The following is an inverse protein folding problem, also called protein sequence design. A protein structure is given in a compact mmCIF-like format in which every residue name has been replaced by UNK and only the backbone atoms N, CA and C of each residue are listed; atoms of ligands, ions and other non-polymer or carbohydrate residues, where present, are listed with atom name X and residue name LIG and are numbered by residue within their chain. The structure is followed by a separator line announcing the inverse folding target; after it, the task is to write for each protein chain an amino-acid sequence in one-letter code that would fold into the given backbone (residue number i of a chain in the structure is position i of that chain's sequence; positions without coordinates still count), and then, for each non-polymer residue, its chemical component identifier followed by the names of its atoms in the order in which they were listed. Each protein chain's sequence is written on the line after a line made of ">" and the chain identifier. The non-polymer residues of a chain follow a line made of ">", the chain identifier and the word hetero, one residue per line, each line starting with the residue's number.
data_IF_177246108876
#
_entry.id   IF_177246108876
#
_cell.length_a   1.000
_cell.length_b   1.000
_cell.length_c   1.000
_cell.angle_alpha   90.00
_cell.angle_beta   90.00
_cell.angle_gamma   90.00
#
_symmetry.space_group_name_H-M   'P 1'
#
loop_
_entity.id
_entity.type
_entity.pdbx_description
1 polymer ?
#
# COMPACT_ATOMS: atom_id res chain seq x y z
N UNK A 1 13.05 19.14 17.15
CA UNK A 1 13.21 19.02 16.16
C UNK A 1 12.85 17.89 15.39
N UNK A 2 11.57 17.41 15.39
CA UNK A 2 10.91 16.16 14.63
C UNK A 2 10.97 15.69 13.47
N UNK A 3 11.71 15.24 12.74
CA UNK A 3 12.11 15.34 11.20
C UNK A 3 11.30 13.77 11.46
N UNK A 4 9.79 13.68 11.40
CA UNK A 4 9.48 12.47 10.81
C UNK A 4 9.32 12.03 9.63
N UNK A 5 10.37 12.13 9.17
CA UNK A 5 10.81 11.38 7.50
C UNK A 5 10.26 9.85 7.94
N UNK A 6 9.30 9.78 6.96
CA UNK A 6 8.97 8.20 6.60
C UNK A 6 10.24 7.46 6.13
N UNK A 7 10.85 6.75 7.51
CA UNK A 7 11.95 5.93 7.11
C UNK A 7 11.60 4.60 6.57
N UNK A 8 11.63 4.46 5.50
CA UNK A 8 11.78 2.82 5.09
C UNK A 8 12.25 1.46 6.02
N UNK A 9 11.19 0.70 6.42
CA UNK A 9 11.99 0.16 7.54
C UNK A 9 12.70 -0.81 6.89
N UNK A 10 13.93 -0.58 7.71
CA UNK A 10 14.83 -1.55 7.15
C UNK A 10 14.83 -2.81 6.90
N UNK A 11 13.69 -3.81 6.94
CA UNK A 11 13.28 -4.75 6.79
C UNK A 11 12.46 -4.52 5.85
N UNK A 12 12.62 -3.70 4.61
CA UNK A 12 11.53 -3.69 4.08
C UNK A 12 12.64 -3.22 2.35
N UNK A 13 12.39 -4.29 1.67
CA UNK A 13 13.01 -4.13 0.28
C UNK A 13 12.07 -3.68 -0.68
N UNK A 14 12.29 -2.66 -1.64
CA UNK A 14 11.52 -2.76 -2.67
C UNK A 14 12.03 -3.38 -3.89
N UNK A 15 10.29 -3.98 -4.56
CA UNK A 15 10.79 -5.11 -5.88
C UNK A 15 10.53 -4.69 -6.59
N UNK A 16 9.67 -3.64 -7.17
CA UNK A 16 8.58 -3.25 -8.21
C UNK A 16 7.76 -2.10 -8.16
N UNK A 17 7.57 -1.13 -8.77
CA UNK A 17 6.49 -0.30 -8.93
C UNK A 17 5.02 -0.60 -9.97
N UNK A 18 3.73 -0.99 -8.95
CA UNK A 18 3.33 -1.66 -9.68
C UNK A 18 2.19 -0.52 -10.03
N UNK A 19 2.47 0.84 -9.55
CA UNK A 19 1.00 2.23 -10.01
C UNK A 19 1.74 3.48 -9.69
N UNK A 20 1.86 4.09 -10.72
CA UNK A 20 2.26 5.81 -10.07
C UNK A 20 1.31 6.47 -11.20
N UNK A 21 0.61 7.82 -9.99
CA UNK A 21 -0.32 8.23 -10.02
C UNK A 21 0.04 9.73 -9.51
N UNK A 22 -0.63 10.72 -10.41
CA UNK A 22 -0.48 11.85 -9.90
C UNK A 22 -1.81 12.63 -9.16
N UNK A 23 -1.88 13.19 -8.40
CA UNK A 23 -3.18 13.79 -7.87
C UNK A 23 -3.11 15.23 -8.05
N UNK A 24 -4.44 15.74 -8.92
CA UNK A 24 -4.96 17.14 -8.82
C UNK A 24 -4.27 18.11 -7.84
N UNK A 25 -3.83 17.79 -6.66
CA UNK A 25 -3.20 18.52 -5.55
C UNK A 25 -1.65 18.38 -5.74
N UNK A 26 -1.01 17.91 -6.81
CA UNK A 26 0.64 18.26 -7.01
C UNK A 26 1.03 17.25 -6.13
N UNK A 27 0.71 16.06 -5.91
CA UNK A 27 1.05 15.23 -4.97
C UNK A 27 1.06 13.74 -5.79
N UNK A 28 2.49 13.49 -6.78
CA UNK A 28 2.71 11.89 -6.79
C UNK A 28 2.79 11.00 -5.63
N UNK A 29 1.52 9.71 -6.28
CA UNK A 29 2.14 8.93 -5.76
C UNK A 29 2.13 7.06 -6.25
N UNK A 30 2.84 6.61 -5.26
CA UNK A 30 3.53 5.91 -6.09
C UNK A 30 3.00 4.22 -5.17
N UNK A 31 2.36 3.02 -5.74
CA UNK A 31 2.25 2.30 -5.17
C UNK A 31 3.05 0.83 -5.56
N UNK A 32 4.45 0.64 -4.36
CA UNK A 32 5.43 -0.30 -5.15
C UNK A 32 5.56 -1.68 -4.26
N UNK A 33 5.43 -2.71 -5.26
CA UNK A 33 5.55 -3.63 -4.68
C UNK A 33 6.74 -4.35 -3.53
N UNK A 34 6.44 -4.12 -2.48
CA UNK A 34 7.57 -4.49 -0.92
C UNK A 34 7.75 -6.11 -0.38
N UNK A 35 8.84 -5.92 -0.64
CA UNK A 35 9.33 -7.53 0.30
C UNK A 35 9.22 -7.27 1.80
N UNK A 36 8.42 -7.68 2.83
CA UNK A 36 8.95 -7.82 4.01
C UNK A 36 9.39 -9.69 4.44
N UNK A 37 10.08 -9.78 5.39
CA UNK A 37 10.84 -10.78 6.01
C UNK A 37 10.02 -12.36 5.76
N UNK A 38 8.96 -12.07 5.97
CA UNK A 38 7.37 -12.86 5.90
C UNK A 38 6.86 -12.74 5.05
N UNK A 39 6.59 -11.94 3.84
CA UNK A 39 5.69 -11.69 3.03
C UNK A 39 5.52 -10.28 1.70
N UNK A 40 5.37 -10.44 0.96
CA UNK A 40 5.17 -9.26 -0.30
C UNK A 40 3.79 -8.58 0.62
N UNK A 41 3.98 -7.45 0.34
CA UNK A 41 2.76 -6.68 0.22
C UNK A 41 2.70 -5.36 -0.30
N UNK A 42 1.97 -4.62 -0.59
CA UNK A 42 1.87 -3.13 -1.43
C UNK A 42 2.49 -2.19 -0.24
N UNK A 43 3.41 -0.90 -0.80
CA UNK A 43 3.78 0.18 0.09
C UNK A 43 3.86 1.25 -0.49
N UNK A 44 2.72 2.58 -0.16
CA UNK A 44 2.27 3.53 -0.95
C UNK A 44 3.60 4.61 -0.34
N UNK A 45 4.38 5.11 -0.99
CA UNK A 45 4.42 6.35 -1.01
C UNK A 45 3.74 7.74 -1.76
N UNK A 46 4.16 8.99 -1.47
CA UNK A 46 3.81 10.31 -1.89
C UNK A 46 5.00 10.83 -1.42
N UNK A 47 4.97 11.67 -3.36
CA UNK A 47 6.70 12.31 -2.91
C UNK A 47 7.70 12.28 -2.99
N UNK A 48 7.67 10.41 -2.94
CA UNK A 48 8.47 9.79 -2.91
C UNK A 48 8.80 9.60 -1.14
N UNK A 49 8.28 10.04 -0.34
CA UNK A 49 8.22 9.55 0.98
C UNK A 49 6.89 8.48 1.49
N UNK A 50 7.77 7.28 1.94
CA UNK A 50 7.03 5.99 2.45
C UNK A 50 6.13 6.57 3.52
N UNK A 51 4.65 5.91 3.03
CA UNK A 51 3.62 6.36 4.08
C UNK A 51 3.26 5.04 4.61
N UNK A 52 3.09 4.58 5.95
CA UNK A 52 2.38 3.35 6.74
C UNK A 52 1.07 3.01 5.77
N UNK A 53 0.35 1.94 5.97
CA UNK A 53 -0.57 2.11 5.18
C UNK A 53 -1.12 0.29 5.37
N UNK A 54 -2.18 -0.06 4.74
CA UNK A 54 -2.67 -1.49 4.65
C UNK A 54 -1.62 -2.28 4.01
N UNK A 55 -1.24 -3.36 3.74
CA UNK A 55 -0.61 -4.57 2.82
C UNK A 55 -1.15 -4.53 1.76
N UNK A 56 -2.55 -3.98 1.44
CA UNK A 56 -2.98 -4.17 0.09
C UNK A 56 -4.17 -3.03 0.24
N UNK A 57 -4.61 -2.71 -0.96
CA UNK A 57 -6.19 -1.72 -0.78
C UNK A 57 -7.14 -2.53 -0.31
N UNK A 58 -7.63 -1.11 0.60
CA UNK A 58 -9.11 -1.81 0.89
C UNK A 58 -10.10 -1.38 0.47
N UNK A 59 -11.40 -2.11 0.46
CA UNK A 59 -12.50 -1.41 0.05
C UNK A 59 -12.99 -0.38 0.81
N UNK A 60 -13.68 0.37 0.20
CA UNK A 60 -13.90 1.80 1.12
C UNK A 60 -15.89 1.14 1.39
N UNK A 61 -16.25 1.02 2.70
CA UNK A 61 -17.57 1.57 2.81
C UNK A 61 -18.50 2.24 1.79
N UNK A 62 -18.01 3.95 1.94
CA UNK A 62 -18.44 4.55 0.85
C UNK A 62 -17.73 4.79 -0.18
N UNK A 63 -17.89 4.60 -1.76
CA UNK A 63 -16.84 5.02 -2.37
C UNK A 63 -17.31 6.20 -2.87
N UNK A 64 -16.31 6.76 -2.96
CA UNK A 64 -15.95 8.69 -3.34
C UNK A 64 -15.52 8.57 -4.52
N UNK A 65 -16.60 9.09 -5.56
CA UNK A 65 -16.13 9.61 -6.72
C UNK A 65 -16.13 8.12 -7.53
N UNK A 66 -15.09 7.83 -8.20
CA UNK A 66 -13.95 7.09 -8.70
C UNK A 66 -13.49 6.08 -7.97
N UNK A 67 -12.79 6.48 -6.81
CA UNK A 67 -12.53 5.36 -5.83
C UNK A 67 -13.52 4.85 -4.81
N UNK A 68 -12.78 3.35 -5.21
CA UNK A 68 -13.48 2.20 -4.64
C UNK A 68 -13.09 1.47 -3.49
N UNK A 69 -11.34 1.58 -3.42
CA UNK A 69 -10.58 1.48 -2.65
C UNK A 69 -9.84 2.20 -2.13
N UNK A 70 -9.11 2.01 -1.06
CA UNK A 70 -8.19 2.83 -0.62
C UNK A 70 -6.78 2.65 0.16
N UNK A 71 -5.86 3.10 0.30
CA UNK A 71 -4.81 2.70 1.20
C UNK A 71 -3.66 3.74 1.57
N UNK A 72 -3.12 3.93 2.90
CA UNK A 72 -2.53 4.73 3.64
C UNK A 72 -3.25 5.23 4.68
N UNK A 73 -2.44 5.45 6.01
CA UNK A 73 -3.31 6.23 6.96
C UNK A 73 -3.49 7.30 7.01
N UNK A 74 -2.73 8.40 6.47
CA UNK A 74 -2.87 9.59 6.75
C UNK A 74 -1.95 10.68 5.29
N UNK A 75 -2.16 11.37 4.14
CA UNK A 75 -3.64 11.67 3.59
C UNK A 75 -3.95 9.88 3.29
N UNK A 76 -5.39 9.65 3.02
CA UNK A 76 -5.71 8.39 2.03
C UNK A 76 -5.99 8.09 0.99
N UNK A 77 -5.70 7.62 0.24
CA UNK A 77 -5.04 7.69 -1.47
C UNK A 77 -6.48 7.05 -1.74
N UNK A 78 -7.54 6.77 -2.28
CA UNK A 78 -8.22 6.79 -3.11
C UNK A 78 -7.96 6.08 -4.57
N UNK A 79 -7.80 4.54 -4.88
CA UNK A 79 -8.05 4.01 -5.85
C UNK A 79 -9.14 3.73 -6.63
N UNK A 80 -9.47 3.39 -7.73
CA UNK A 80 -10.23 2.60 -8.54
C UNK A 80 -10.52 0.93 -7.86
N UNK A 81 -11.18 0.40 -8.92
CA UNK A 81 -11.30 -1.05 -8.59
C UNK A 81 -10.61 -1.67 -9.03
N UNK A 82 -10.20 -1.02 -10.71
CA UNK A 82 -9.18 -1.51 -11.82
C UNK A 82 -7.52 -1.29 -11.40
N UNK A 83 -7.56 -0.46 -10.24
CA UNK A 83 -6.30 -0.33 -9.82
C UNK A 83 -5.53 -0.92 -8.90
N UNK A 84 -6.88 -1.36 -8.29
CA UNK A 84 -6.72 -2.05 -6.68
C UNK A 84 -6.54 -3.16 -7.06
N UNK A 85 -7.39 -3.93 -7.87
CA UNK A 85 -7.11 -5.11 -8.57
C UNK A 85 -6.01 -5.59 -8.94
N UNK A 86 -5.21 -4.57 -9.63
CA UNK A 86 -4.04 -4.18 -9.94
C UNK A 86 -2.96 -4.89 -9.38
N UNK A 87 -3.13 -4.22 -7.82
CA UNK A 87 -1.92 -4.14 -6.73
C UNK A 87 -2.36 -5.56 -5.88
N UNK A 88 -3.05 -6.28 -6.04
CA UNK A 88 -3.90 -7.39 -4.94
C UNK A 88 -3.41 -8.63 -6.26
N UNK A 89 -3.44 -7.85 -7.29
CA UNK A 89 -2.57 -9.45 -8.06
C UNK A 89 -1.88 -9.27 -8.44
N UNK A 90 -0.78 -8.05 -8.18
CA UNK A 90 0.76 -8.10 -7.65
C UNK A 90 1.35 -8.79 -6.57
N UNK A 91 0.59 -7.98 -5.69
CA UNK A 91 0.92 -9.01 -4.13
C UNK A 91 0.81 -10.56 -4.23
N UNK A 92 -0.44 -10.55 -4.09
CA UNK A 92 -1.27 -12.29 -4.48
C UNK A 92 0.10 -13.08 -5.17
N UNK A 93 -0.16 -12.49 -6.61
CA UNK A 93 0.98 -13.42 -7.41
C UNK A 93 2.10 -13.71 -6.41
N UNK A 94 3.01 -12.82 -6.22
CA UNK A 94 4.02 -13.18 -5.49
C UNK A 94 3.85 -14.20 -4.50
N UNK A 95 3.06 -13.67 -3.75
CA UNK A 95 3.20 -14.58 -2.77
C UNK A 95 2.80 -15.94 -3.21
N UNK A 96 1.87 -16.29 -3.82
CA UNK A 96 1.35 -17.50 -4.51
C UNK A 96 2.85 -17.85 -5.21
N UNK A 97 3.14 -17.54 -5.42
CA UNK A 97 4.19 -17.66 -6.47
C UNK A 97 5.60 -18.26 -5.16
N UNK A 98 5.75 -17.75 -4.55
CA UNK A 98 6.89 -18.28 -3.49
C UNK A 98 6.25 -18.60 -2.49
N UNK A 99 4.68 -19.21 -2.67
CA UNK A 99 4.14 -19.98 -1.59
C UNK A 99 4.46 -19.57 -0.04
N UNK A 100 4.09 -18.38 -0.13
CA UNK A 100 4.39 -17.52 1.25
C UNK A 100 2.37 -17.47 1.44
N UNK A 101 2.19 -17.44 3.15
CA UNK A 101 0.73 -16.90 3.80
C UNK A 101 0.35 -15.63 4.17
N UNK A 102 0.05 -14.92 2.88
CA UNK A 102 -0.04 -13.43 3.26
C UNK A 102 -0.63 -13.19 4.45
N UNK A 103 -0.28 -12.52 5.50
CA UNK A 103 -1.05 -12.11 6.79
C UNK A 103 -1.33 -10.75 6.66
N UNK A 104 -2.70 -10.17 6.50
CA UNK A 104 -3.13 -9.09 6.73
C UNK A 104 -3.26 -8.57 7.99
N UNK A 105 -2.02 -7.79 8.74
CA UNK A 105 -2.25 -7.31 9.94
C UNK A 105 -2.46 -6.01 10.47
N UNK A 106 -3.43 -5.30 9.08
CA UNK A 106 -3.41 -3.76 9.40
C UNK A 106 -4.84 -3.98 10.08
N UNK A 107 -4.25 -2.96 10.86
CA UNK A 107 -6.08 -2.23 11.65
C UNK A 107 -6.02 -3.50 12.75
N UNK A 108 -5.49 -4.79 12.72
CA UNK A 108 -5.53 -5.70 13.76
C UNK A 108 -5.07 -5.13 15.31
N UNK A 109 -5.73 -4.25 15.81
CA UNK A 109 -5.36 -3.79 17.34
C UNK A 109 -5.90 -5.36 17.72
N UNK A 110 -4.89 -6.01 18.11
CA UNK A 110 -5.55 -6.89 19.71
C UNK A 110 -6.62 -6.69 20.40
N UNK A 111 -7.76 -6.76 20.22
CA UNK A 111 -8.59 -6.69 21.40
C UNK A 111 -8.44 -7.92 22.64
N UNK A 112 -7.09 -6.83 23.61
CA UNK A 112 -7.23 -8.05 24.36
C UNK A 112 -8.12 -8.17 25.52
#
# INVERSE_FOLDING_TARGET
>A
MFEDSGEIPKDMEIIDSILTKTLKSGFQVEVKLVKRPRQYEAALFINDKYKPGPPVPRPMETPAGEATHWMGVRPKVGFTAEEADKILDEVSGQNVLRRIHFIDKWGVQDDI
#
